data_IF_729145687204
#
_entry.id   IF_729145687204
#
_cell.length_a   1.000
_cell.length_b   1.000
_cell.length_c   1.000
_cell.angle_alpha   90.00
_cell.angle_beta   90.00
_cell.angle_gamma   90.00
#
_symmetry.space_group_name_H-M   'P 1'
#
loop_
_entity.id
_entity.type
_entity.pdbx_description
1 polymer ?
#
# COMPACT_ATOMS: atom_id res chain seq x y z
N UNK A 1 -1.10 15.11 -5.00
CA UNK A 1 0.31 15.07 -4.60
C UNK A 1 0.39 13.57 -3.60
N UNK A 2 1.42 12.96 -4.09
CA UNK A 2 1.91 11.80 -3.77
C UNK A 2 3.02 11.68 -3.16
N UNK A 3 2.91 11.00 -1.88
CA UNK A 3 3.84 10.86 -0.66
C UNK A 3 4.11 9.07 -0.25
N UNK A 4 5.70 8.96 0.01
CA UNK A 4 6.21 7.65 -0.27
C UNK A 4 6.75 7.62 1.50
N UNK A 5 6.04 6.26 1.95
CA UNK A 5 6.65 6.01 3.37
C UNK A 5 7.31 4.41 3.38
N UNK A 6 8.11 4.67 3.90
CA UNK A 6 8.64 2.94 4.44
C UNK A 6 8.87 2.99 5.89
N UNK A 7 8.82 1.53 6.14
CA UNK A 7 9.50 0.88 7.16
C UNK A 7 9.64 -0.45 7.31
N UNK A 8 11.32 -0.83 7.76
CA UNK A 8 12.14 -2.47 7.76
C UNK A 8 11.65 -2.66 8.84
N UNK A 9 11.17 -3.77 8.96
CA UNK A 9 11.29 -4.55 10.35
C UNK A 9 11.35 -6.16 9.99
N UNK A 10 11.68 -6.83 10.97
CA UNK A 10 12.64 -8.26 11.03
C UNK A 10 11.62 -8.83 11.44
N UNK A 11 11.77 -10.39 10.75
CA UNK A 11 10.90 -11.69 10.95
C UNK A 11 11.80 -12.83 11.13
N UNK A 12 11.87 -13.27 12.12
CA UNK A 12 13.09 -14.91 12.71
C UNK A 12 12.79 -15.87 11.85
N UNK A 13 11.83 -16.16 11.58
CA UNK A 13 11.49 -17.05 10.55
C UNK A 13 9.91 -16.75 10.25
N UNK A 14 9.86 -15.99 8.38
CA UNK A 14 8.50 -15.94 7.73
C UNK A 14 8.01 -16.96 7.21
N UNK A 15 8.57 -18.08 7.17
CA UNK A 15 7.85 -19.60 7.33
C UNK A 15 6.71 -20.09 8.48
N UNK A 16 6.99 -19.43 9.45
CA UNK A 16 6.15 -19.50 10.88
C UNK A 16 4.72 -18.24 10.84
N UNK A 17 5.02 -17.53 9.84
CA UNK A 17 4.06 -16.58 9.65
C UNK A 17 2.72 -17.04 9.09
N UNK A 18 1.76 -16.88 9.69
CA UNK A 18 0.42 -17.66 8.52
C UNK A 18 -0.01 -16.46 8.44
N UNK A 19 -0.87 -15.18 8.71
CA UNK A 19 -1.26 -14.08 8.19
C UNK A 19 -1.03 -12.77 8.61
N UNK A 20 -0.79 -11.37 8.15
CA UNK A 20 -0.65 -10.30 7.94
C UNK A 20 -2.04 -9.50 8.25
N UNK A 21 -1.80 -8.96 9.17
CA UNK A 21 -2.95 -7.44 9.36
C UNK A 21 -2.71 -6.43 8.73
N UNK A 22 -3.01 -6.03 7.97
CA UNK A 22 -2.69 -4.18 7.23
C UNK A 22 -4.19 -3.24 7.89
N UNK A 23 -3.70 -2.23 8.67
CA UNK A 23 -4.57 -1.16 9.23
C UNK A 23 -4.17 0.03 8.17
N UNK A 24 -4.99 0.38 7.56
CA UNK A 24 -4.68 1.82 6.59
C UNK A 24 -5.75 3.20 6.96
N UNK A 25 -5.02 3.74 7.24
CA UNK A 25 -5.95 5.39 6.87
C UNK A 25 -5.25 6.07 5.70
N UNK A 26 -5.69 6.57 4.76
CA UNK A 26 -5.98 7.16 4.07
C UNK A 26 -6.70 8.42 3.00
N UNK A 27 -6.44 9.14 2.36
CA UNK A 27 -6.96 9.87 1.92
C UNK A 27 -6.09 10.39 0.61
N UNK A 28 -6.11 10.46 -0.92
CA UNK A 28 -7.20 9.48 -1.52
C UNK A 28 -7.35 8.31 -1.86
N UNK A 29 -6.28 7.58 -2.00
CA UNK A 29 -6.00 6.34 -2.90
C UNK A 29 -4.43 6.04 -2.11
N UNK A 30 -4.02 4.62 -2.22
CA UNK A 30 -2.78 3.96 -1.54
C UNK A 30 -2.62 2.79 -2.44
N UNK A 31 -1.08 2.79 -2.82
CA UNK A 31 -0.94 1.45 -2.88
C UNK A 31 0.30 0.65 -2.31
N UNK A 32 0.09 -0.21 -1.30
CA UNK A 32 0.82 -1.05 -0.28
C UNK A 32 1.78 -2.16 -0.64
N UNK A 33 3.38 -1.78 -0.55
CA UNK A 33 3.87 -2.85 -0.89
C UNK A 33 4.66 -3.79 0.15
N UNK A 34 5.14 -4.65 -0.19
CA UNK A 34 5.52 -5.55 1.08
C UNK A 34 6.70 -6.35 0.32
N UNK A 35 7.70 -5.99 0.89
CA UNK A 35 9.52 -6.80 -0.26
C UNK A 35 9.31 -6.34 -1.80
N UNK A 36 8.26 -5.35 -2.40
CA UNK A 36 8.79 -4.64 -3.31
C UNK A 36 7.36 -5.66 -3.91
N UNK A 37 6.30 -6.48 -3.55
CA UNK A 37 5.02 -7.07 -4.26
C UNK A 37 4.03 -5.87 -3.97
N UNK A 38 3.46 -5.93 -4.53
CA UNK A 38 2.18 -5.00 -4.33
C UNK A 38 1.49 -6.22 -3.42
N UNK A 39 0.99 -6.10 -2.61
CA UNK A 39 -0.21 -6.18 -1.12
C UNK A 39 -1.75 -5.90 -1.21
N UNK A 40 -1.69 -4.36 -1.56
CA UNK A 40 -2.55 -3.83 -0.89
C UNK A 40 -2.56 -2.81 -2.10
N UNK A 41 -3.99 -2.81 -3.32
CA UNK A 41 -4.51 -1.31 -3.59
C UNK A 41 -5.92 -0.87 -3.26
N UNK A 42 -5.97 0.43 -3.04
CA UNK A 42 -7.40 0.90 -2.97
C UNK A 42 -7.23 2.28 -3.38
N UNK A 43 -8.04 2.42 -4.13
CA UNK A 43 -8.78 3.46 -4.91
C UNK A 43 -7.80 4.34 -5.86
N UNK A 44 -7.29 3.43 -6.22
CA UNK A 44 -5.97 3.53 -7.59
C UNK A 44 -6.37 2.73 -8.57
N UNK A 45 -5.75 3.24 -9.75
CA UNK A 45 -6.62 3.04 -11.16
C UNK A 45 -5.63 1.55 -11.41
N UNK A 46 -6.20 0.75 -11.94
CA UNK A 46 -5.27 -0.68 -12.61
C UNK A 46 -3.98 -0.19 -12.94
N UNK A 47 -3.40 -1.17 -13.17
CA UNK A 47 -2.03 -1.24 -13.93
C UNK A 47 -0.95 -0.41 -13.01
N UNK A 48 0.15 0.03 -14.60
CA UNK A 48 1.52 0.54 -13.98
C UNK A 48 0.77 2.15 -13.36
N UNK A 49 1.71 2.52 -12.36
CA UNK A 49 0.99 3.95 -11.70
C UNK A 49 2.37 4.83 -11.74
N UNK A 50 2.30 5.93 -11.57
CA UNK A 50 3.33 6.66 -10.84
C UNK A 50 3.02 8.09 -10.01
N UNK A 51 3.98 8.49 -9.41
CA UNK A 51 3.70 9.77 -8.42
C UNK A 51 2.84 10.66 -9.25
N UNK A 52 2.38 10.97 -10.42
CA UNK A 52 1.04 12.15 -10.99
C UNK A 52 0.19 11.15 -11.47
N UNK A 53 0.16 9.75 -11.19
CA UNK A 53 -1.40 8.90 -11.49
C UNK A 53 -2.27 9.49 -10.10
N UNK A 54 -3.87 9.95 -10.21
CA UNK A 54 -4.74 10.07 -9.34
C UNK A 54 -5.00 8.89 -8.58
N UNK A 55 -5.44 9.01 -7.77
CA UNK A 55 -6.98 8.42 -7.18
C UNK A 55 -7.91 8.39 -8.14
N UNK A 56 -8.65 6.84 -8.30
CA UNK A 56 -9.96 6.80 -8.88
C UNK A 56 -11.09 7.61 -8.44
N UNK A 57 -11.19 7.66 -6.89
CA UNK A 57 -12.23 8.23 -6.05
C UNK A 57 -11.30 9.31 -5.22
N UNK A 58 -12.00 10.64 -5.10
CA UNK A 58 -11.54 10.67 -3.71
C UNK A 58 -12.30 10.13 -2.65
N UNK A 59 -11.47 10.39 -1.33
CA UNK A 59 -12.14 10.04 -0.63
C UNK A 59 -11.84 10.31 0.62
N UNK A 60 -12.35 11.55 1.40
CA UNK A 60 -12.71 12.14 2.48
C UNK A 60 -12.32 11.12 4.09
N UNK A 61 -12.37 11.22 5.24
CA UNK A 61 -12.59 10.12 6.70
C UNK A 61 -13.06 11.25 7.28
#
# INVERSE_FOLDING_TARGET
>A
MTYYFRRTFTVDDPARVNSLTLSLLRDDGAIVYLNGQEAYRVSMPTGAVNFRTLATTAVEY
#
